data_IF_184878105122
#
_entry.id   IF_184878105122
#
_cell.length_a   1.000
_cell.length_b   1.000
_cell.length_c   1.000
_cell.angle_alpha   90.00
_cell.angle_beta   90.00
_cell.angle_gamma   90.00
#
_symmetry.space_group_name_H-M   'P 1'
#
loop_
_entity.id
_entity.type
_entity.pdbx_description
1 polymer ?
#
# COMPACT_ATOMS: atom_id res chain seq x y z
N UNK A 1 -10.60 -20.94 74.92
CA UNK A 1 -10.59 -19.65 74.41
C UNK A 1 -11.56 -19.93 72.72
N UNK A 2 -12.74 -19.76 73.23
CA UNK A 2 -13.75 -18.99 71.57
C UNK A 2 -13.84 -19.45 70.44
N UNK A 3 -14.76 -19.60 70.03
CA UNK A 3 -16.10 -19.16 70.08
C UNK A 3 -16.40 -17.76 68.83
N UNK A 4 -16.23 -18.10 68.14
CA UNK A 4 -17.51 -17.64 66.99
C UNK A 4 -17.89 -17.93 65.23
N UNK A 5 -18.71 -18.86 65.21
CA UNK A 5 -20.02 -18.09 64.51
C UNK A 5 -19.29 -17.59 63.06
N UNK A 6 -19.96 -18.24 61.69
CA UNK A 6 -20.84 -17.76 60.33
C UNK A 6 -21.13 -18.40 59.67
N UNK A 7 -22.27 -18.94 60.61
CA UNK A 7 -23.41 -19.80 59.45
C UNK A 7 -24.18 -18.24 58.25
N UNK A 8 -23.18 -18.09 57.19
CA UNK A 8 -24.41 -17.66 56.50
C UNK A 8 -25.27 -18.13 55.86
N UNK A 9 -26.34 -17.82 56.26
CA UNK A 9 -27.66 -18.02 55.71
C UNK A 9 -27.76 -17.35 54.32
N UNK A 10 -27.81 -18.59 53.60
CA UNK A 10 -27.91 -17.92 51.54
C UNK A 10 -29.86 -17.87 51.87
N UNK A 11 -29.72 -16.69 52.09
CA UNK A 11 -31.23 -16.38 52.10
C UNK A 11 -31.78 -16.59 50.59
N UNK A 12 -32.65 -17.21 50.14
CA UNK A 12 -33.03 -17.76 48.95
C UNK A 12 -33.87 -16.50 48.11
N UNK A 13 -33.07 -15.69 47.27
CA UNK A 13 -34.14 -14.57 46.71
C UNK A 13 -35.55 -15.36 45.56
N UNK A 14 -36.74 -14.74 46.75
CA UNK A 14 -37.61 -15.55 46.47
C UNK A 14 -37.56 -14.38 44.87
N UNK A 15 -38.09 -15.30 43.83
CA UNK A 15 -37.95 -14.47 42.57
C UNK A 15 -39.59 -14.71 42.53
N UNK A 16 -39.86 -12.57 42.39
CA UNK A 16 -40.93 -12.66 42.11
C UNK A 16 -41.68 -13.37 40.97
N UNK A 17 -42.75 -14.33 41.32
CA UNK A 17 -43.38 -14.79 40.30
C UNK A 17 -44.16 -13.67 39.37
N UNK A 18 -43.63 -12.59 38.54
CA UNK A 18 -44.21 -11.43 37.94
C UNK A 18 -44.28 -12.50 36.44
N UNK A 19 -45.65 -13.33 36.43
CA UNK A 19 -46.50 -13.04 35.21
C UNK A 19 -46.57 -12.19 34.11
N UNK A 20 -46.14 -11.22 33.47
CA UNK A 20 -45.78 -10.60 32.92
C UNK A 20 -46.68 -11.65 31.53
N UNK A 21 -47.64 -10.62 30.98
CA UNK A 21 -48.07 -11.32 29.73
C UNK A 21 -47.54 -11.46 28.78
N UNK A 22 -46.54 -12.60 28.29
CA UNK A 22 -46.21 -12.79 27.25
C UNK A 22 -47.08 -12.83 25.92
N UNK A 23 -47.75 -12.20 25.72
CA UNK A 23 -49.31 -11.76 25.07
C UNK A 23 -48.88 -10.92 23.18
N UNK A 24 -47.35 -10.34 23.48
CA UNK A 24 -47.39 -9.57 22.56
C UNK A 24 -45.33 -9.70 22.38
N UNK A 25 -44.66 -10.18 23.70
CA UNK A 25 -43.17 -10.53 23.42
C UNK A 25 -43.22 -11.45 22.22
N UNK A 26 -43.79 -11.92 21.86
CA UNK A 26 -43.67 -13.24 20.76
C UNK A 26 -43.35 -12.76 19.35
N UNK A 27 -44.24 -11.70 19.45
CA UNK A 27 -44.49 -10.94 18.01
C UNK A 27 -42.79 -9.91 17.62
N UNK A 28 -42.47 -9.32 18.78
CA UNK A 28 -41.25 -8.60 18.55
C UNK A 28 -39.76 -9.73 18.64
N UNK A 29 -39.79 -10.81 19.29
CA UNK A 29 -38.85 -11.38 19.28
C UNK A 29 -39.08 -11.97 17.75
N UNK A 30 -40.11 -13.17 17.14
CA UNK A 30 -40.14 -13.04 15.91
C UNK A 30 -39.66 -11.94 14.91
N UNK A 31 -39.75 -10.68 15.25
CA UNK A 31 -39.60 -9.56 14.16
C UNK A 31 -38.22 -9.71 14.00
N UNK A 32 -37.72 -9.30 15.47
CA UNK A 32 -36.45 -9.45 15.71
C UNK A 32 -35.29 -10.34 15.11
N UNK A 33 -36.11 -11.49 15.59
CA UNK A 33 -35.30 -12.85 14.72
C UNK A 33 -35.43 -12.96 13.09
N UNK A 34 -36.35 -12.50 12.56
CA UNK A 34 -36.56 -11.95 11.32
C UNK A 34 -35.21 -11.15 10.61
N UNK A 35 -35.48 -9.78 11.41
CA UNK A 35 -34.21 -9.15 10.99
C UNK A 35 -32.75 -9.63 11.13
N UNK A 36 -32.30 -10.13 11.97
CA UNK A 36 -31.03 -10.87 12.42
C UNK A 36 -30.89 -12.10 11.42
N UNK A 37 -31.85 -12.65 10.51
CA UNK A 37 -31.48 -13.77 9.69
C UNK A 37 -31.49 -12.81 8.16
N UNK A 38 -31.93 -11.34 8.09
CA UNK A 38 -32.21 -10.92 6.96
C UNK A 38 -30.48 -10.12 6.93
N UNK A 39 -29.74 -9.66 7.94
CA UNK A 39 -28.78 -9.32 7.96
C UNK A 39 -27.80 -9.98 8.05
N UNK A 40 -28.26 -11.46 8.37
CA UNK A 40 -26.78 -12.17 8.99
C UNK A 40 -26.81 -13.18 7.26
N UNK A 41 -27.13 -12.69 5.98
CA UNK A 41 -27.31 -13.36 5.01
C UNK A 41 -25.76 -13.88 4.32
N UNK A 42 -25.03 -14.36 4.28
CA UNK A 42 -23.46 -14.65 4.14
C UNK A 42 -23.02 -14.65 2.75
N UNK A 43 -24.34 -14.47 2.02
CA UNK A 43 -23.93 -14.21 0.35
C UNK A 43 -23.58 -12.60 -0.08
N UNK A 44 -23.96 -11.40 1.38
CA UNK A 44 -23.27 -10.10 1.33
C UNK A 44 -21.65 -10.23 1.10
N UNK A 45 -21.44 -10.41 -0.19
CA UNK A 45 -19.94 -10.25 -0.25
C UNK A 45 -19.44 -8.65 -0.61
N UNK A 46 -18.99 -7.81 0.43
CA UNK A 46 -19.26 -6.51 0.25
C UNK A 46 -18.77 -5.54 -0.57
N UNK A 47 -18.35 -6.42 -1.47
CA UNK A 47 -18.22 -6.00 -3.23
C UNK A 47 -19.02 -6.75 -4.16
N UNK A 48 -19.80 -6.70 -5.19
CA UNK A 48 -19.91 -7.46 -5.79
C UNK A 48 -18.94 -7.92 -6.81
N UNK A 49 -19.39 -9.27 -7.15
CA UNK A 49 -18.35 -10.17 -8.12
C UNK A 49 -17.69 -8.93 -9.51
N UNK A 50 -18.39 -8.47 -10.29
CA UNK A 50 -18.31 -7.43 -10.83
C UNK A 50 -17.50 -6.39 -10.77
N UNK A 51 -18.01 -5.63 -9.17
CA UNK A 51 -16.95 -4.50 -8.89
C UNK A 51 -15.72 -5.58 -8.29
N UNK A 52 -15.74 -6.02 -8.08
CA UNK A 52 -14.74 -6.90 -8.25
C UNK A 52 -13.31 -7.12 -9.53
N UNK A 53 -13.91 -7.78 -10.33
CA UNK A 53 -13.56 -7.99 -11.35
C UNK A 53 -13.54 -6.43 -12.40
N UNK A 54 -14.10 -5.48 -12.13
CA UNK A 54 -13.94 -3.85 -13.01
C UNK A 54 -12.45 -3.14 -12.13
N UNK A 55 -12.19 -3.74 -10.54
CA UNK A 55 -11.21 -3.18 -9.86
C UNK A 55 -9.83 -4.34 -10.43
N UNK A 56 -10.52 -5.54 -10.33
CA UNK A 56 -8.74 -6.04 -10.97
C UNK A 56 -8.47 -6.03 -12.94
N UNK A 57 -9.38 -5.92 -13.02
CA UNK A 57 -9.09 -5.44 -14.84
C UNK A 57 -8.18 -3.79 -14.91
N UNK A 58 -9.08 -2.77 -14.30
CA UNK A 58 -8.23 -1.20 -13.82
C UNK A 58 -6.77 -1.99 -13.32
N UNK A 59 -6.54 -2.91 -12.57
CA UNK A 59 -4.92 -2.84 -11.47
C UNK A 59 -4.26 -3.47 -13.04
N UNK A 60 -4.63 -4.70 -13.84
CA UNK A 60 -3.92 -4.58 -14.89
C UNK A 60 -3.80 -3.99 -16.32
N UNK A 61 -4.65 -2.89 -16.48
CA UNK A 61 -4.53 -1.52 -17.09
C UNK A 61 -3.46 -0.77 -16.47
N UNK A 62 -3.26 -0.41 -14.87
CA UNK A 62 -2.24 0.24 -14.44
C UNK A 62 -0.99 -0.37 -14.41
N UNK A 63 -0.56 -1.47 -14.32
CA UNK A 63 0.49 -2.08 -14.58
C UNK A 63 0.91 -2.18 -16.21
N UNK A 64 -0.02 -2.18 -16.93
CA UNK A 64 0.79 -2.01 -18.26
C UNK A 64 1.40 -0.73 -18.23
N UNK A 65 0.65 0.41 -18.19
CA UNK A 65 0.90 1.96 -18.12
C UNK A 65 2.38 2.28 -17.55
N UNK A 66 2.57 1.35 -16.39
CA UNK A 66 3.43 1.17 -15.65
C UNK A 66 4.78 0.93 -16.25
N UNK A 67 4.44 -0.09 -16.78
CA UNK A 67 5.44 -1.03 -18.00
C UNK A 67 5.85 -0.06 -19.10
N UNK A 68 4.78 0.55 -19.43
CA UNK A 68 4.87 1.69 -21.00
C UNK A 68 5.56 2.93 -20.43
N UNK A 69 5.34 3.33 -19.34
CA UNK A 69 6.29 4.56 -18.59
C UNK A 69 7.98 4.32 -18.84
N UNK A 70 8.35 3.17 -18.43
CA UNK A 70 10.07 3.80 -18.58
C UNK A 70 10.23 3.65 -20.24
N UNK A 71 9.18 3.55 -21.05
CA UNK A 71 9.42 4.04 -22.38
C UNK A 71 9.83 6.00 -23.00
N UNK A 72 9.16 6.40 -21.32
CA UNK A 72 8.70 8.14 -21.26
C UNK A 72 9.99 8.45 -20.43
N UNK A 73 11.13 7.63 -20.11
CA UNK A 73 11.84 8.46 -18.88
C UNK A 73 11.20 8.89 -17.63
N UNK A 74 10.20 7.68 -17.44
CA UNK A 74 9.66 8.15 -15.96
C UNK A 74 8.14 9.60 -15.85
N UNK A 75 7.91 10.05 -16.92
CA UNK A 75 6.80 10.76 -17.22
C UNK A 75 5.40 10.24 -16.54
N UNK A 76 5.65 9.16 -17.13
CA UNK A 76 4.09 8.84 -17.21
C UNK A 76 3.40 8.08 -15.41
N UNK A 77 4.75 8.43 -14.91
CA UNK A 77 4.79 7.96 -13.54
C UNK A 77 4.08 9.14 -12.37
N UNK A 78 3.12 9.78 -13.19
CA UNK A 78 2.55 10.87 -12.37
C UNK A 78 1.02 10.50 -12.17
N UNK A 79 0.33 9.39 -12.97
CA UNK A 79 -0.96 8.84 -12.85
C UNK A 79 -0.67 8.21 -11.51
N UNK A 80 0.21 6.93 -11.53
CA UNK A 80 -0.23 5.94 -10.48
C UNK A 80 0.52 6.86 -9.01
N UNK A 81 1.34 7.56 -9.22
CA UNK A 81 1.13 8.65 -7.69
C UNK A 81 0.33 9.13 -7.26
N UNK A 82 -0.58 9.86 -8.41
CA UNK A 82 -1.81 10.65 -8.01
C UNK A 82 -2.92 8.93 -7.62
N UNK A 83 -2.87 7.84 -8.04
CA UNK A 83 -3.74 6.87 -7.45
C UNK A 83 -3.20 6.61 -6.36
N UNK A 84 -2.41 6.39 -6.15
CA UNK A 84 -1.42 6.05 -4.69
C UNK A 84 -2.01 6.96 -3.60
N UNK A 85 -1.91 8.03 -3.64
CA UNK A 85 -2.16 8.89 -2.94
C UNK A 85 -4.02 9.30 -2.44
N UNK A 86 -4.45 9.08 -3.71
CA UNK A 86 -5.59 8.83 -3.77
C UNK A 86 -6.28 8.09 -3.18
N UNK A 87 -5.35 6.67 -2.87
CA UNK A 87 -6.29 5.45 -2.51
C UNK A 87 -5.47 4.94 -1.46
N UNK A 88 -4.58 5.40 -0.81
CA UNK A 88 -3.95 5.17 0.50
C UNK A 88 -4.86 5.23 1.81
N UNK A 89 -5.83 5.94 1.72
CA UNK A 89 -6.03 6.65 3.17
C UNK A 89 -7.50 5.26 3.58
N UNK A 90 -7.86 4.61 2.14
CA UNK A 90 -9.16 3.92 2.23
C UNK A 90 -8.45 2.54 2.34
N UNK A 91 -7.24 2.00 2.30
CA UNK A 91 -6.18 1.06 2.60
C UNK A 91 -6.10 1.25 4.21
N UNK A 92 -5.90 1.87 4.89
CA UNK A 92 -5.97 2.44 6.36
C UNK A 92 -6.02 0.97 7.24
N UNK A 93 -5.35 0.97 7.59
CA UNK A 93 -5.34 -0.62 8.70
C UNK A 93 -5.40 -1.45 8.33
N UNK A 94 -5.27 -1.28 6.82
CA UNK A 94 -4.93 -2.88 6.21
C UNK A 94 -3.34 -3.44 6.04
N UNK A 95 -3.22 -4.22 4.96
CA UNK A 95 -1.89 -4.76 5.00
C UNK A 95 -1.61 -4.41 3.50
N UNK A 96 -2.53 -3.86 2.88
CA UNK A 96 -2.17 -3.08 1.46
C UNK A 96 -2.13 -1.76 1.43
N UNK A 97 -2.39 -0.96 3.07
CA UNK A 97 -1.50 0.44 3.13
C UNK A 97 -0.08 0.22 2.89
N UNK A 98 1.01 -1.14 3.24
CA UNK A 98 2.38 -0.83 3.11
C UNK A 98 3.06 -1.20 1.67
N UNK A 99 1.70 -1.58 0.81
CA UNK A 99 2.09 -1.33 -0.87
C UNK A 99 1.81 -0.04 -1.31
N UNK A 100 0.94 0.67 -0.63
CA UNK A 100 0.82 2.40 -1.18
C UNK A 100 2.11 3.02 -0.69
N UNK A 101 2.26 2.78 0.16
CA UNK A 101 3.88 3.62 0.90
C UNK A 101 4.87 3.00 0.40
N UNK A 102 4.75 1.78 0.05
CA UNK A 102 6.64 1.89 -0.75
C UNK A 102 6.59 2.23 -1.80
N UNK A 103 5.15 2.09 -2.87
CA UNK A 103 5.45 2.40 -4.16
C UNK A 103 5.40 3.87 -4.06
N UNK A 104 4.67 4.83 -3.18
CA UNK A 104 5.20 6.42 -2.54
C UNK A 104 6.36 6.42 -2.46
N UNK A 105 7.18 5.96 -1.42
CA UNK A 105 8.44 6.40 -1.27
C UNK A 105 9.60 5.58 -2.42
N UNK A 106 9.42 4.40 -3.03
CA UNK A 106 9.81 4.57 -4.16
C UNK A 106 10.07 5.36 -5.53
N UNK A 107 8.72 5.56 -5.45
CA UNK A 107 8.56 6.79 -6.18
C UNK A 107 9.56 8.21 -5.68
N UNK A 108 9.39 8.97 -4.71
CA UNK A 108 10.45 9.96 -4.41
C UNK A 108 11.98 9.42 -4.31
N UNK A 109 12.07 8.01 -3.91
CA UNK A 109 13.52 7.87 -4.65
C UNK A 109 13.86 8.04 -5.53
N UNK A 110 13.20 7.49 -6.39
CA UNK A 110 13.51 7.43 -8.19
C UNK A 110 13.36 9.10 -8.76
N UNK A 111 12.82 10.30 -8.15
CA UNK A 111 13.30 11.66 -7.97
C UNK A 111 14.56 12.08 -7.55
N UNK A 112 15.06 11.48 -6.60
CA UNK A 112 16.42 11.92 -6.02
C UNK A 112 17.22 11.70 -6.74
N UNK A 113 17.40 9.92 -7.00
CA UNK A 113 18.04 9.29 -7.90
C UNK A 113 18.31 9.90 -9.72
N UNK A 114 17.21 10.48 -10.13
CA UNK A 114 16.90 10.92 -11.37
C UNK A 114 17.47 12.43 -11.18
N UNK A 115 17.32 13.15 -10.42
CA UNK A 115 18.34 14.98 -10.00
C UNK A 115 19.58 14.65 -10.14
N UNK A 116 20.32 13.33 -9.05
CA UNK A 116 21.11 13.22 -9.28
C UNK A 116 22.26 13.39 -10.27
N UNK A 117 21.75 11.71 -10.91
CA UNK A 117 22.01 11.51 -12.41
C UNK A 117 21.72 12.47 -13.51
N UNK A 118 20.56 13.89 -13.39
CA UNK A 118 20.80 14.49 -14.33
C UNK A 118 22.02 15.73 -14.00
N UNK A 119 22.44 16.06 -13.12
CA UNK A 119 23.55 16.80 -12.42
C UNK A 119 24.80 15.94 -12.76
N UNK A 120 25.39 14.66 -12.72
CA UNK A 120 26.27 13.94 -12.99
C UNK A 120 26.16 14.14 -14.56
N UNK A 121 25.26 13.87 -15.10
CA UNK A 121 24.91 14.05 -17.04
C UNK A 121 25.68 15.42 -17.38
N UNK A 122 25.00 16.46 -16.51
CA UNK A 122 25.21 17.94 -17.28
C UNK A 122 26.96 17.99 -16.70
N UNK A 123 27.61 17.85 -15.89
CA UNK A 123 28.85 17.48 -15.24
C UNK A 123 29.56 17.29 -16.37
N UNK A 124 29.69 15.91 -16.75
CA UNK A 124 30.23 14.78 -17.42
C UNK A 124 30.06 15.36 -18.85
N UNK A 125 29.07 15.35 -19.59
CA UNK A 125 29.24 15.90 -20.95
C UNK A 125 29.50 16.92 -21.26
N UNK A 126 29.13 18.21 -20.06
CA UNK A 126 29.07 19.55 -20.61
C UNK A 126 30.94 19.40 -19.86
N UNK A 127 31.72 19.20 -19.08
CA UNK A 127 33.16 19.25 -19.09
C UNK A 127 33.76 18.09 -20.36
N UNK A 128 33.25 17.18 -20.85
CA UNK A 128 33.69 16.47 -22.04
C UNK A 128 33.10 17.17 -23.24
N UNK A 129 32.45 18.17 -23.58
CA UNK A 129 32.15 19.11 -24.73
C UNK A 129 33.41 20.33 -24.50
N UNK A 130 33.31 20.58 -23.32
CA UNK A 130 34.61 21.97 -22.96
C UNK A 130 35.81 21.39 -23.18
N UNK A 131 36.29 20.12 -22.90
CA UNK A 131 37.49 19.24 -23.09
C UNK A 131 37.58 19.02 -24.65
N UNK A 132 37.30 19.11 -25.60
CA UNK A 132 37.07 18.72 -27.08
C UNK A 132 37.05 20.33 -27.17
N UNK A 133 36.79 21.18 -26.94
CA UNK A 133 36.48 22.74 -27.88
C UNK A 133 37.84 23.16 -27.22
N UNK A 134 38.21 22.82 -25.98
CA UNK A 134 39.43 23.38 -25.47
C UNK A 134 40.61 22.40 -25.74
N UNK A 135 40.90 21.62 -26.27
CA UNK A 135 41.85 20.78 -26.99
C UNK A 135 42.77 20.29 -25.48
N UNK A 136 42.21 20.09 -24.83
CA UNK A 136 42.61 19.68 -23.61
C UNK A 136 42.46 18.46 -22.89
N UNK A 137 43.10 17.41 -23.26
CA UNK A 137 43.44 16.22 -23.05
C UNK A 137 42.59 15.85 -21.13
N UNK A 138 43.19 16.81 -20.08
CA UNK A 138 43.24 16.15 -18.84
C UNK A 138 41.91 16.64 -18.43
N UNK A 139 41.09 17.56 -19.07
CA UNK A 139 39.77 17.93 -18.65
C UNK A 139 38.85 17.10 -19.58
N UNK A 140 38.96 16.44 -20.51
CA UNK A 140 38.36 15.45 -22.00
C UNK A 140 38.74 14.19 -20.40
N UNK A 141 40.08 13.73 -20.38
CA UNK A 141 39.62 12.23 -19.61
C UNK A 141 39.02 12.85 -18.10
N UNK A 142 39.19 13.81 -17.29
CA UNK A 142 38.60 13.80 -16.22
C UNK A 142 37.07 14.22 -16.50
N UNK A 143 36.57 14.19 -17.22
CA UNK A 143 34.83 14.31 -17.70
C UNK A 143 34.78 13.00 -18.27
N UNK A 144 35.48 12.17 -18.65
CA UNK A 144 34.87 10.95 -19.01
C UNK A 144 35.05 9.95 -17.96
N UNK A 145 35.65 9.99 -17.14
CA UNK A 145 35.82 9.14 -15.87
C UNK A 145 34.46 9.57 -15.00
N UNK A 146 33.87 11.07 -14.83
CA UNK A 146 32.92 10.95 -14.54
C UNK A 146 31.52 10.75 -15.06
N UNK A 147 31.93 10.93 -16.04
CA UNK A 147 30.45 10.53 -16.87
C UNK A 147 30.23 8.64 -16.41
N UNK A 148 31.70 8.32 -17.13
CA UNK A 148 31.80 6.47 -16.32
C UNK A 148 30.95 5.93 -15.15
N UNK A 149 31.41 6.93 -14.26
CA UNK A 149 30.96 6.81 -12.86
C UNK A 149 29.34 7.45 -12.63
N UNK A 150 28.75 8.39 -13.31
CA UNK A 150 27.50 8.36 -13.62
C UNK A 150 26.56 7.25 -14.16
N UNK A 151 27.07 6.78 -15.05
CA UNK A 151 26.69 5.89 -15.75
C UNK A 151 26.39 4.59 -15.07
N UNK A 152 27.36 3.82 -14.16
CA UNK A 152 27.46 3.40 -13.14
C UNK A 152 26.32 3.15 -12.10
N UNK A 153 26.36 4.27 -11.70
CA UNK A 153 25.12 5.19 -10.50
C UNK A 153 23.78 4.93 -11.35
N UNK A 154 23.54 5.31 -12.27
CA UNK A 154 22.32 5.08 -12.86
C UNK A 154 22.02 3.98 -13.36
N UNK A 155 23.40 2.69 -13.59
CA UNK A 155 22.93 1.30 -13.74
C UNK A 155 22.31 1.13 -12.06
N UNK A 156 23.65 1.30 -11.71
CA UNK A 156 22.66 0.55 -10.02
C UNK A 156 21.36 0.94 -9.55
N UNK A 157 21.03 2.28 -10.08
CA UNK A 157 19.33 2.89 -9.11
C UNK A 157 18.71 2.31 -10.77
N UNK A 158 18.50 1.59 -11.84
CA UNK A 158 17.59 1.39 -12.08
C UNK A 158 17.60 -0.45 -11.73
N UNK A 159 18.83 -1.05 -11.57
CA UNK A 159 18.38 -2.36 -11.02
C UNK A 159 17.86 -1.93 -9.63
N UNK A 160 18.10 -0.93 -8.97
CA UNK A 160 17.73 -0.92 -7.74
C UNK A 160 16.21 -0.88 -7.75
N UNK A 161 15.59 -0.07 -8.82
CA UNK A 161 14.09 0.17 -8.98
C UNK A 161 13.57 -0.65 -9.72
N UNK A 162 14.23 -1.88 -10.18
CA UNK A 162 13.39 -3.13 -10.47
C UNK A 162 13.54 -4.12 -9.65
N UNK A 163 14.24 -4.31 -8.80
CA UNK A 163 14.52 -5.11 -7.22
C UNK A 163 13.16 -4.17 -6.81
N UNK A 164 12.98 -2.95 -5.81
CA UNK A 164 11.67 -2.50 -5.82
C UNK A 164 10.57 -3.09 -6.10
N UNK A 165 10.33 -2.73 -7.61
CA UNK A 165 8.90 -3.21 -7.94
C UNK A 165 8.57 -4.49 -7.77
N UNK A 166 9.68 -5.33 -8.15
CA UNK A 166 9.26 -7.02 -8.37
C UNK A 166 9.19 -7.46 -6.67
N UNK A 167 10.12 -6.77 -5.66
CA UNK A 167 9.89 -7.01 -4.25
C UNK A 167 8.33 -6.81 -4.13
N UNK A 168 7.55 -5.69 -4.09
CA UNK A 168 6.64 -5.23 -3.87
C UNK A 168 5.38 -5.98 -4.86
N UNK A 169 5.92 -6.25 -5.46
CA UNK A 169 4.72 -7.27 -6.56
C UNK A 169 4.59 -8.89 -6.02
N UNK A 170 5.86 -9.26 -5.43
CA UNK A 170 5.76 -10.65 -5.12
C UNK A 170 4.97 -10.58 -3.84
N UNK A 171 5.20 -9.12 -2.65
CA UNK A 171 4.65 -9.47 -2.04
C UNK A 171 3.01 -9.03 -1.58
N UNK A 172 2.60 -8.77 -2.83
CA UNK A 172 1.30 -8.38 -3.22
C UNK A 172 0.31 -9.84 -3.80
N UNK A 173 1.04 -10.50 -4.76
CA UNK A 173 0.99 -11.61 -5.23
C UNK A 173 0.99 -12.84 -3.70
N UNK A 174 1.50 -12.97 -3.04
CA UNK A 174 1.79 -13.73 -1.50
C UNK A 174 0.68 -13.00 -0.18
N UNK A 175 -0.06 -11.88 -0.59
CA UNK A 175 -0.99 -11.34 0.28
C UNK A 175 -0.41 -11.10 1.50
N UNK A 176 0.47 -10.31 1.60
CA UNK A 176 1.65 -10.16 2.44
C UNK A 176 2.21 -8.79 2.61
N UNK A 177 2.26 -8.06 3.88
CA UNK A 177 2.77 -6.48 3.87
C UNK A 177 4.16 -6.53 3.23
N UNK A 178 4.44 -5.58 2.56
CA UNK A 178 5.60 -4.81 2.09
C UNK A 178 6.62 -4.27 3.94
N UNK A 179 7.24 -4.60 4.21
CA UNK A 179 8.24 -4.17 5.26
C UNK A 179 8.94 -2.85 4.93
#
# INVERSE_FOLDING_TARGET
MDNNRDTRQTTKLQQPDLKIPVSGQDSAYQQHSQLIKTQLNPSSSVISKSKEESLIRYNHITYLLYVLSYFTAGLLWIVPIIMNYARRGQADYTWLSTHFDWQIKTFWYSIIFGAIGIVMAVIGLGGLGLGVFADSSNVALGSTGLAALGGLIFLFAFIWHIYRIVKGWIALTDKRPVP
#
